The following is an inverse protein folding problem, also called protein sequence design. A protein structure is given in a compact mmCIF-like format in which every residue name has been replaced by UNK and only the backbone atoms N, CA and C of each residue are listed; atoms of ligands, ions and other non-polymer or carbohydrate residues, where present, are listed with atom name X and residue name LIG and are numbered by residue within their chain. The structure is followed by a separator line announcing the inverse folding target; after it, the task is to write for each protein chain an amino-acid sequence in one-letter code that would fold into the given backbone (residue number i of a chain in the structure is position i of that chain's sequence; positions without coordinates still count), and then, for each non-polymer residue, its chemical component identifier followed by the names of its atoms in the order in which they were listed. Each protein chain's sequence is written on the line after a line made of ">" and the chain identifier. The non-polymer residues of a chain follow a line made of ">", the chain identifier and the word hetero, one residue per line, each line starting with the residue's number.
data_IF_292739440665
#
_entry.id   IF_292739440665
#
_cell.length_a   1.000
_cell.length_b   1.000
_cell.length_c   1.000
_cell.angle_alpha   90.00
_cell.angle_beta   90.00
_cell.angle_gamma   90.00
#
_symmetry.space_group_name_H-M   'P 1'
#
loop_
_entity.id
_entity.type
_entity.pdbx_description
1 polymer ?
#
# COMPACT_ATOMS: atom_id res chain seq x y z
N UNK A 1 -15.46 15.57 -61.25
CA UNK A 1 -14.28 15.04 -60.97
C UNK A 1 -13.62 14.52 -59.25
N UNK A 2 -14.64 13.99 -58.39
CA UNK A 2 -14.36 13.49 -57.57
C UNK A 2 -13.39 12.68 -57.40
N UNK A 3 -12.99 13.09 -56.05
CA UNK A 3 -11.37 11.85 -55.59
C UNK A 3 -11.99 10.78 -54.95
N UNK A 4 -11.92 9.42 -54.81
CA UNK A 4 -11.97 8.56 -54.06
C UNK A 4 -12.05 8.67 -52.62
N UNK A 5 -13.55 8.56 -51.71
CA UNK A 5 -12.92 8.68 -50.33
C UNK A 5 -11.93 7.10 -50.03
N UNK A 6 -11.06 7.16 -49.39
CA UNK A 6 -10.84 6.07 -49.05
C UNK A 6 -11.09 5.71 -47.77
N UNK A 7 -11.49 4.53 -47.11
CA UNK A 7 -12.25 4.22 -45.81
C UNK A 7 -10.64 4.40 -44.98
N UNK A 8 -10.24 5.34 -44.06
CA UNK A 8 -9.54 4.91 -43.01
C UNK A 8 -10.14 4.52 -42.08
N UNK A 9 -9.92 2.74 -42.12
CA UNK A 9 -9.50 2.05 -40.60
C UNK A 9 -8.36 2.46 -39.90
N UNK A 10 -8.14 3.45 -39.04
CA UNK A 10 -6.56 3.69 -37.94
C UNK A 10 -7.29 3.46 -36.92
N UNK A 11 -7.10 2.46 -36.57
CA UNK A 11 -7.39 1.92 -35.05
C UNK A 11 -6.13 2.81 -34.11
N UNK A 12 -6.83 4.23 -33.84
CA UNK A 12 -6.19 5.36 -33.03
C UNK A 12 -6.11 4.53 -31.08
N UNK A 13 -4.94 3.87 -30.55
CA UNK A 13 -4.68 3.67 -29.10
C UNK A 13 -4.15 4.93 -28.46
N UNK A 14 -5.20 5.59 -27.69
CA UNK A 14 -4.12 6.50 -26.65
C UNK A 14 -3.92 5.46 -25.60
N UNK A 15 -3.07 5.04 -25.03
CA UNK A 15 -2.58 4.30 -23.87
C UNK A 15 -2.13 5.17 -22.80
N UNK A 16 -2.75 5.54 -21.73
CA UNK A 16 -2.78 6.03 -20.80
C UNK A 16 -1.57 5.22 -19.70
N UNK A 17 -0.52 5.36 -20.27
CA UNK A 17 0.09 3.60 -19.41
C UNK A 17 1.04 5.29 -18.06
N UNK A 18 0.16 4.62 -16.82
CA UNK A 18 0.60 4.53 -15.33
C UNK A 18 1.84 3.29 -15.51
N UNK A 19 2.77 3.39 -15.80
CA UNK A 19 4.09 2.57 -15.88
C UNK A 19 5.53 3.32 -15.43
N UNK A 20 5.53 2.22 -13.94
CA UNK A 20 7.26 2.26 -14.16
C UNK A 20 7.99 1.58 -14.75
N UNK A 21 9.45 2.43 -15.53
CA UNK A 21 10.36 2.13 -16.61
C UNK A 21 10.69 0.77 -16.01
N UNK A 22 10.78 0.01 -17.28
CA UNK A 22 11.92 -0.87 -17.72
C UNK A 22 11.55 -1.52 -19.55
N UNK A 23 12.32 -1.38 -20.48
CA UNK A 23 12.21 -1.21 -21.66
C UNK A 23 11.41 -2.52 -22.56
N UNK A 24 10.97 -2.35 -23.81
CA UNK A 24 10.59 -3.08 -24.63
C UNK A 24 9.12 -3.94 -24.96
N UNK A 25 8.34 -3.82 -25.42
CA UNK A 25 7.23 -4.03 -26.01
C UNK A 25 6.08 -4.13 -24.75
N UNK A 26 5.15 -3.51 -25.63
CA UNK A 26 3.41 -3.54 -24.62
C UNK A 26 2.90 -4.27 -25.67
N UNK A 27 2.50 -5.47 -25.24
CA UNK A 27 0.80 -5.81 -25.54
C UNK A 27 -0.13 -5.09 -24.69
N UNK A 28 -1.46 -5.07 -24.81
CA UNK A 28 -2.73 -4.35 -23.93
C UNK A 28 -2.29 -5.02 -22.94
N UNK A 29 -1.97 -4.35 -22.11
CA UNK A 29 -1.78 -4.44 -20.45
C UNK A 29 -3.72 -4.15 -19.53
N UNK A 30 -4.35 -4.75 -19.99
CA UNK A 30 -5.64 -4.86 -18.96
C UNK A 30 -5.11 -5.77 -17.26
N UNK A 31 -4.62 -4.18 -16.53
CA UNK A 31 -4.36 -4.48 -14.94
C UNK A 31 -5.58 -4.90 -13.68
N UNK A 32 -5.44 -5.70 -13.52
CA UNK A 32 -6.34 -6.17 -12.04
C UNK A 32 -6.09 -4.79 -11.39
N UNK A 33 -7.40 -3.99 -11.05
CA UNK A 33 -7.50 -2.90 -9.90
C UNK A 33 -6.41 -3.16 -8.55
N UNK A 34 -6.54 -4.50 -7.98
CA UNK A 34 -5.95 -5.00 -6.92
C UNK A 34 -4.40 -4.79 -6.48
N UNK A 35 -3.04 -4.07 -7.93
CA UNK A 35 -2.22 -4.51 -7.70
C UNK A 35 -1.34 -3.06 -7.59
N UNK A 36 -1.91 -1.48 -7.30
CA UNK A 36 -1.42 -0.55 -7.22
C UNK A 36 -1.71 0.11 -6.12
N UNK A 37 -0.18 0.16 -5.58
CA UNK A 37 -0.09 0.94 -4.12
C UNK A 37 0.97 2.00 -4.43
N UNK A 38 0.35 2.93 -5.20
CA UNK A 38 1.27 4.50 -4.81
C UNK A 38 1.30 4.57 -3.99
N UNK A 39 2.83 5.35 -3.41
CA UNK A 39 3.20 5.79 -2.43
C UNK A 39 3.30 7.35 -3.06
N UNK A 40 2.52 8.46 -2.14
CA UNK A 40 3.08 9.60 -2.74
C UNK A 40 1.41 10.36 -2.97
N UNK A 41 1.06 10.99 -2.27
CA UNK A 41 -0.43 12.21 -3.15
C UNK A 41 -0.35 12.52 -4.37
N UNK A 42 0.37 11.44 -5.85
CA UNK A 42 0.94 11.79 -6.25
C UNK A 42 0.41 10.65 -7.55
N UNK A 43 -0.61 11.15 -7.95
CA UNK A 43 -0.55 10.24 -10.04
C UNK A 43 0.18 11.40 -10.87
N UNK A 44 1.16 10.49 -11.60
CA UNK A 44 1.64 10.68 -12.66
C UNK A 44 1.25 10.24 -13.70
N UNK A 45 0.46 10.58 -14.24
CA UNK A 45 -0.30 10.50 -15.92
C UNK A 45 0.90 10.69 -17.00
N UNK A 46 1.27 9.62 -17.64
CA UNK A 46 2.22 9.95 -19.08
C UNK A 46 1.10 9.71 -20.41
N UNK A 47 1.26 11.01 -20.56
CA UNK A 47 0.38 10.80 -21.93
C UNK A 47 1.16 10.66 -23.23
N UNK A 48 0.84 9.60 -24.48
CA UNK A 48 1.84 9.80 -25.54
C UNK A 48 0.82 10.17 -26.81
N UNK A 49 1.22 11.00 -27.08
CA UNK A 49 0.28 11.49 -28.47
C UNK A 49 0.10 10.90 -29.73
N UNK A 50 -0.70 10.56 -30.41
CA UNK A 50 -0.21 9.53 -31.82
C UNK A 50 -0.08 11.25 -32.86
N UNK A 51 1.00 10.75 -34.10
CA UNK A 51 1.15 11.84 -35.25
C UNK A 51 -0.18 12.25 -35.67
N UNK A 52 -0.69 13.72 -35.35
CA UNK A 52 -1.51 14.05 -36.00
C UNK A 52 -2.57 14.71 -34.83
N UNK A 53 -2.02 14.54 -33.97
CA UNK A 53 -2.80 14.51 -32.57
C UNK A 53 -2.52 16.93 -32.28
N UNK A 54 -3.30 17.78 -32.68
CA UNK A 54 -3.33 18.69 -32.24
C UNK A 54 -3.37 19.18 -30.60
N UNK A 55 -4.18 18.60 -29.89
CA UNK A 55 -4.34 18.83 -28.76
C UNK A 55 -5.03 17.37 -27.92
N UNK A 56 -5.28 18.01 -26.91
CA UNK A 56 -6.21 16.80 -25.71
C UNK A 56 -6.71 17.31 -25.06
N UNK A 57 -8.08 17.81 -24.84
CA UNK A 57 -8.99 17.95 -23.63
C UNK A 57 -8.94 17.23 -22.28
N UNK A 58 -8.58 17.23 -21.49
CA UNK A 58 -8.48 15.98 -20.46
C UNK A 58 -9.81 16.81 -18.86
N UNK A 59 -11.15 16.17 -18.69
CA UNK A 59 -11.74 16.33 -17.68
C UNK A 59 -11.27 15.11 -16.64
N UNK A 60 -10.98 15.69 -15.34
CA UNK A 60 -10.19 15.05 -14.15
C UNK A 60 -11.19 14.59 -13.29
N UNK A 61 -12.68 15.39 -13.35
CA UNK A 61 -14.16 14.93 -12.74
C UNK A 61 -13.54 15.49 -11.35
N UNK A 62 -12.43 16.13 -10.89
CA UNK A 62 -12.14 16.76 -9.63
C UNK A 62 -12.73 18.36 -9.60
N UNK A 63 -13.48 18.74 -11.35
CA UNK A 63 -13.72 20.16 -11.61
C UNK A 63 -12.84 20.94 -11.31
N UNK A 64 -11.41 20.13 -12.39
CA UNK A 64 -10.58 20.67 -12.97
C UNK A 64 -10.52 20.07 -14.09
N UNK A 65 -10.27 20.85 -15.61
CA UNK A 65 -10.13 20.55 -16.60
C UNK A 65 -9.05 21.46 -17.87
N UNK A 66 -8.33 20.38 -18.53
CA UNK A 66 -6.83 21.26 -18.87
C UNK A 66 -6.95 20.74 -20.42
N UNK A 67 -6.65 21.67 -21.22
CA UNK A 67 -6.38 21.03 -22.74
C UNK A 67 -4.34 20.83 -22.68
N UNK A 68 -4.13 19.97 -23.16
CA UNK A 68 -2.48 19.68 -23.48
C UNK A 68 -2.45 19.82 -24.77
N UNK A 69 -1.59 20.40 -25.06
CA UNK A 69 -0.79 19.91 -26.46
C UNK A 69 0.51 19.30 -26.12
N UNK A 70 1.41 18.94 -28.09
CA UNK A 70 2.19 17.56 -27.95
C UNK A 70 3.35 18.50 -27.36
N UNK A 71 3.28 19.84 -27.55
CA UNK A 71 4.78 20.32 -26.21
C UNK A 71 4.75 20.51 -24.79
N UNK A 72 3.34 20.25 -24.23
CA UNK A 72 3.17 20.34 -23.00
C UNK A 72 3.45 19.06 -22.44
N UNK A 73 3.62 17.87 -22.81
CA UNK A 73 4.05 16.43 -22.60
C UNK A 73 5.35 16.61 -21.85
N UNK A 74 5.68 15.46 -20.59
CA UNK A 74 4.63 15.32 -19.90
C UNK A 74 3.87 15.88 -19.31
N UNK A 75 2.49 16.34 -18.79
CA UNK A 75 1.69 16.45 -18.39
C UNK A 75 1.53 16.19 -17.34
N UNK A 76 1.15 16.81 -15.92
CA UNK A 76 1.18 16.73 -14.42
C UNK A 76 -0.36 17.01 -13.76
N UNK A 77 -1.49 16.06 -13.57
CA UNK A 77 -2.07 16.39 -12.31
C UNK A 77 -2.03 16.31 -11.03
N UNK A 78 -2.64 17.29 -10.40
CA UNK A 78 -2.47 16.60 -8.54
C UNK A 78 -3.94 16.89 -8.12
N UNK A 79 -4.85 15.90 -8.08
CA UNK A 79 -5.83 15.82 -7.56
C UNK A 79 -5.94 16.44 -5.49
N UNK A 80 -6.70 17.46 -5.20
CA UNK A 80 -6.58 18.08 -3.73
C UNK A 80 -7.07 17.10 -2.82
N UNK A 81 -8.33 15.64 -3.50
CA UNK A 81 -9.15 15.27 -2.83
C UNK A 81 -9.10 13.55 -2.83
N UNK A 82 -9.39 12.87 -1.62
CA UNK A 82 -8.99 11.22 -1.88
C UNK A 82 -10.26 11.20 -2.82
N UNK A 83 -10.72 10.19 -3.84
CA UNK A 83 -11.85 9.39 -4.44
C UNK A 83 -11.51 8.89 -5.74
N UNK A 84 -12.19 8.13 -6.56
CA UNK A 84 -12.49 7.33 -7.89
C UNK A 84 -13.01 8.75 -8.61
N UNK A 85 -11.97 9.07 -9.60
CA UNK A 85 -12.37 9.73 -10.70
C UNK A 85 -12.64 9.25 -11.77
N UNK A 86 -13.65 9.67 -12.42
CA UNK A 86 -13.92 9.18 -14.25
C UNK A 86 -12.95 10.41 -15.04
N UNK A 87 -11.72 10.17 -15.76
CA UNK A 87 -11.42 10.77 -16.67
C UNK A 87 -12.04 10.64 -18.10
N UNK A 88 -12.77 11.70 -18.60
CA UNK A 88 -12.97 12.06 -19.72
C UNK A 88 -12.26 12.68 -20.67
N UNK A 89 -12.04 12.23 -22.33
CA UNK A 89 -11.06 12.67 -22.68
C UNK A 89 -11.71 13.38 -24.28
N UNK A 90 -10.96 14.62 -24.53
CA UNK A 90 -11.81 15.03 -26.17
C UNK A 90 -10.50 15.30 -26.60
N UNK A 91 -10.35 14.66 -27.83
CA UNK A 91 -9.01 14.79 -28.83
C UNK A 91 -9.28 15.67 -29.94
N UNK A 92 -8.70 16.65 -30.00
CA UNK A 92 -8.98 17.21 -31.56
C UNK A 92 -7.75 17.30 -32.31
N UNK A 93 -8.18 16.89 -33.56
CA UNK A 93 -6.92 16.28 -35.04
C UNK A 93 -7.40 17.15 -35.98
N UNK A 94 -6.78 17.99 -36.42
CA UNK A 94 -6.91 18.82 -37.49
C UNK A 94 -7.86 19.69 -37.09
N UNK A 95 -7.98 20.33 -36.64
CA UNK A 95 -9.76 21.12 -35.85
C UNK A 95 -10.82 20.38 -35.96
N UNK A 96 -11.02 19.03 -35.51
CA UNK A 96 -12.03 18.44 -35.35
C UNK A 96 -12.08 17.65 -34.21
N UNK A 97 -13.03 18.05 -33.18
CA UNK A 97 -13.13 17.54 -31.92
C UNK A 97 -13.68 15.96 -31.77
N UNK A 98 -12.97 14.87 -31.57
CA UNK A 98 -13.51 13.74 -31.09
C UNK A 98 -13.77 13.27 -30.11
N UNK A 99 -14.78 13.28 -29.15
CA UNK A 99 -14.71 12.78 -27.92
C UNK A 99 -14.84 11.55 -27.57
N UNK A 100 -13.50 10.71 -26.64
CA UNK A 100 -13.50 9.37 -26.18
C UNK A 100 -13.98 9.72 -24.92
N UNK A 101 -15.25 8.97 -24.31
CA UNK A 101 -15.69 8.82 -23.37
C UNK A 101 -15.24 7.12 -23.37
N UNK A 102 -13.80 7.31 -22.80
CA UNK A 102 -13.23 5.76 -22.15
C UNK A 102 -12.92 6.18 -20.53
N UNK A 103 -14.09 5.22 -20.07
CA UNK A 103 -13.73 5.38 -18.33
C UNK A 103 -12.44 4.65 -18.08
N UNK A 104 -11.36 5.40 -18.07
CA UNK A 104 -10.28 5.05 -17.33
C UNK A 104 -10.11 5.85 -15.98
N UNK A 105 -10.42 4.74 -14.46
CA UNK A 105 -10.62 4.94 -13.28
C UNK A 105 -9.20 5.76 -13.10
N UNK A 106 -9.17 6.69 -12.30
CA UNK A 106 -8.26 7.16 -11.49
C UNK A 106 -8.11 6.38 -10.25
N UNK A 107 -7.88 5.81 -9.46
CA UNK A 107 -8.06 5.68 -7.63
C UNK A 107 -6.62 6.77 -7.03
N UNK A 108 -7.57 7.73 -7.02
CA UNK A 108 -6.76 8.26 -5.72
C UNK A 108 -7.23 8.23 -4.36
N UNK A 109 -6.28 7.47 -3.24
CA UNK A 109 -6.36 7.75 -2.14
C UNK A 109 -5.70 8.50 -1.34
N UNK A 110 -6.40 9.76 -0.84
CA UNK A 110 -5.61 10.79 0.81
C UNK A 110 -5.42 9.26 1.12
N UNK A 111 -4.16 9.15 1.65
CA UNK A 111 -3.51 8.68 2.56
C UNK A 111 -4.38 9.09 3.77
N UNK A 112 -5.25 8.66 4.96
CA UNK A 112 -5.79 9.32 5.82
C UNK A 112 -4.15 9.52 6.67
N UNK A 113 -3.99 11.02 7.35
CA UNK A 113 -2.62 10.92 7.56
C UNK A 113 -2.67 9.83 8.66
N UNK A 114 -1.65 9.32 8.86
CA UNK A 114 -1.57 8.10 10.09
C UNK A 114 -1.81 8.83 10.87
N UNK A 115 -2.68 8.63 11.62
CA UNK A 115 -2.82 8.62 13.04
C UNK A 115 -1.82 8.43 13.96
N UNK A 116 -1.58 9.87 14.57
CA UNK A 116 -0.20 8.97 15.67
C UNK A 116 -0.02 8.21 16.17
N UNK A 117 -1.07 7.35 16.67
CA UNK A 117 -0.94 6.51 17.47
C UNK A 117 -0.48 4.95 16.49
N UNK A 118 0.96 4.32 16.91
CA UNK A 118 0.96 3.32 15.89
C UNK A 118 1.72 2.03 17.36
N UNK A 119 0.75 1.26 16.40
CA UNK A 119 1.16 0.06 17.60
C UNK A 119 1.87 -1.04 16.67
N UNK A 120 3.61 -1.22 17.64
CA UNK A 120 4.56 -2.56 17.15
C UNK A 120 4.33 -3.93 17.48
N UNK A 121 3.69 -4.34 16.92
CA UNK A 121 3.71 -6.18 17.50
C UNK A 121 5.03 -6.65 17.01
N UNK A 122 5.58 -7.08 17.84
CA UNK A 122 6.78 -7.64 18.05
C UNK A 122 7.46 -8.77 19.16
N UNK A 123 8.46 -9.75 19.03
CA UNK A 123 9.28 -10.13 19.53
C UNK A 123 10.57 -9.88 19.42
N UNK A 124 11.13 -11.19 19.86
CA UNK A 124 12.82 -11.28 19.60
C UNK A 124 13.48 -9.90 19.10
N UNK A 125 14.02 -9.60 18.21
CA UNK A 125 15.02 -8.91 17.82
C UNK A 125 14.11 -7.44 17.34
N UNK A 126 12.52 -7.63 17.26
CA UNK A 126 11.89 -6.28 17.96
C UNK A 126 12.01 -5.27 19.04
N UNK A 127 12.21 -6.17 20.36
CA UNK A 127 13.04 -5.61 20.95
C UNK A 127 14.08 -4.85 21.43
N UNK A 128 14.78 -5.43 21.00
CA UNK A 128 16.41 -5.11 20.36
C UNK A 128 16.18 -3.58 19.41
N UNK A 129 14.98 -3.89 18.23
CA UNK A 129 15.07 -2.61 17.50
C UNK A 129 14.54 -1.70 18.25
N UNK A 130 13.56 -1.67 19.32
CA UNK A 130 12.59 -0.91 19.88
C UNK A 130 14.17 0.08 21.03
N UNK A 131 15.06 -1.18 22.09
CA UNK A 131 15.88 -0.68 23.23
C UNK A 131 17.05 -0.42 22.90
N UNK A 132 17.69 -1.15 21.85
CA UNK A 132 18.80 -0.93 21.38
C UNK A 132 19.35 0.24 20.17
N UNK A 133 18.50 0.11 19.61
CA UNK A 133 18.72 1.26 18.21
C UNK A 133 17.86 2.46 18.28
N UNK A 134 17.45 2.69 19.29
CA UNK A 134 16.78 4.41 19.94
C UNK A 134 16.01 4.85 18.98
N UNK A 135 14.83 3.90 18.16
CA UNK A 135 13.55 4.56 17.65
C UNK A 135 12.65 5.55 18.46
N UNK A 136 12.66 4.95 19.77
CA UNK A 136 11.79 6.07 20.53
C UNK A 136 12.32 7.61 20.82
N UNK A 137 13.68 7.29 20.52
CA UNK A 137 14.45 8.76 21.09
C UNK A 137 14.42 9.24 19.45
N UNK A 138 14.83 8.69 18.60
CA UNK A 138 14.27 8.81 16.83
C UNK A 138 13.21 9.66 16.48
N UNK A 139 12.28 9.19 17.18
CA UNK A 139 10.54 9.15 17.04
C UNK A 139 10.47 10.94 17.52
N UNK A 140 11.10 10.82 19.23
CA UNK A 140 10.80 12.20 19.93
C UNK A 140 12.00 13.28 19.47
N UNK A 141 12.98 13.05 18.34
CA UNK A 141 13.55 13.77 17.89
C UNK A 141 12.65 14.35 16.46
N UNK A 142 11.82 13.63 15.56
CA UNK A 142 10.83 13.62 14.89
C UNK A 142 9.86 14.47 15.18
N UNK A 143 9.19 14.48 16.30
CA UNK A 143 8.47 14.45 16.76
C UNK A 143 8.59 16.61 16.62
N UNK A 144 9.88 16.49 17.58
CA UNK A 144 10.36 18.03 17.87
C UNK A 144 10.49 18.77 16.56
N UNK A 145 11.19 18.17 15.70
CA UNK A 145 11.78 18.45 14.41
C UNK A 145 10.79 19.17 13.39
N UNK A 146 9.56 18.48 13.51
CA UNK A 146 8.47 18.40 12.80
C UNK A 146 6.83 18.67 12.85
N UNK A 147 6.95 19.19 14.37
CA UNK A 147 5.84 19.62 14.65
C UNK A 147 5.03 17.93 15.04
N UNK A 148 5.16 17.14 14.79
CA UNK A 148 4.56 16.06 14.66
C UNK A 148 3.99 15.14 16.25
N UNK A 149 3.39 14.23 16.62
CA UNK A 149 3.22 13.81 17.77
C UNK A 149 2.76 12.57 18.15
N UNK A 150 3.76 11.82 17.11
CA UNK A 150 3.65 10.18 17.08
C UNK A 150 3.99 9.69 18.47
N UNK A 151 3.07 8.60 18.27
CA UNK A 151 3.12 7.69 19.64
C UNK A 151 3.16 6.08 19.70
N UNK A 152 4.47 5.77 20.15
CA UNK A 152 4.61 4.46 19.36
C UNK A 152 4.33 3.65 20.89
N UNK A 153 3.47 2.22 21.07
CA UNK A 153 3.00 1.41 21.46
C UNK A 153 3.63 0.86 21.32
N UNK A 154 4.49 -0.61 21.94
CA UNK A 154 4.85 -1.64 21.38
C UNK A 154 4.25 -2.89 22.76
N UNK A 155 4.02 -4.20 21.70
CA UNK A 155 3.82 -5.20 22.38
C UNK A 155 4.56 -6.55 22.35
N UNK A 156 5.31 -6.83 23.50
CA UNK A 156 6.55 -7.78 23.90
C UNK A 156 5.92 -9.07 24.07
N UNK A 157 7.45 -9.63 24.34
CA UNK A 157 6.71 -11.42 24.82
C UNK A 157 6.03 -11.30 25.52
N UNK A 158 5.07 -12.86 26.11
CA UNK A 158 5.17 -12.98 27.06
C UNK A 158 6.28 -14.52 27.58
N UNK A 159 7.06 -14.00 28.11
CA UNK A 159 7.69 -15.54 29.21
C UNK A 159 7.77 -15.77 30.33
N UNK A 160 7.08 -16.80 30.76
CA UNK A 160 6.94 -16.65 32.47
C UNK A 160 6.67 -15.70 33.58
N UNK A 161 5.33 -16.37 33.69
CA UNK A 161 4.92 -14.97 34.74
C UNK A 161 5.34 -13.66 34.96
N UNK A 162 6.35 -12.66 33.76
CA UNK A 162 6.73 -11.42 34.05
C UNK A 162 6.15 -11.28 32.31
N UNK A 163 4.68 -10.48 32.64
CA UNK A 163 4.10 -9.67 31.64
C UNK A 163 5.13 -8.47 31.05
N UNK A 164 6.06 -8.77 30.38
CA UNK A 164 6.17 -7.38 29.47
C UNK A 164 5.36 -6.82 28.68
N UNK A 165 4.51 -7.04 28.01
CA UNK A 165 3.21 -6.55 28.10
C UNK A 165 3.06 -5.48 26.97
N UNK A 166 2.01 -4.72 26.89
CA UNK A 166 2.55 -3.25 26.39
C UNK A 166 3.02 -2.39 27.18
N UNK A 167 4.07 -1.69 25.92
CA UNK A 167 4.71 -0.14 26.35
C UNK A 167 4.24 0.53 26.04
N UNK A 168 3.85 1.79 27.09
CA UNK A 168 3.09 2.86 26.82
C UNK A 168 4.44 3.82 25.58
N UNK A 169 4.00 4.87 25.19
CA UNK A 169 4.61 6.04 24.34
C UNK A 169 5.69 6.18 25.31
N UNK A 170 5.41 6.46 26.39
CA UNK A 170 6.59 7.33 27.04
C UNK A 170 7.73 6.38 28.02
N UNK A 171 7.48 5.31 27.55
CA UNK A 171 8.36 4.11 27.65
C UNK A 171 8.40 3.93 29.25
N UNK A 172 7.63 4.42 30.48
CA UNK A 172 8.09 4.57 31.80
C UNK A 172 7.52 3.55 32.88
N UNK A 173 6.56 2.53 31.53
CA UNK A 173 5.41 1.49 32.58
C UNK A 173 4.80 0.50 31.51
N UNK A 174 4.90 -0.49 31.66
CA UNK A 174 4.44 -1.77 31.70
C UNK A 174 2.94 -1.44 31.67
N UNK A 175 1.83 -1.13 30.78
CA UNK A 175 0.66 -1.28 31.70
C UNK A 175 0.63 -2.77 31.77
N UNK A 176 -0.45 -2.69 32.79
CA UNK A 176 -0.97 -3.91 33.76
C UNK A 176 -2.34 -4.58 32.72
N UNK A 177 -2.18 -4.28 31.83
CA UNK A 177 -2.18 -5.18 30.87
C UNK A 177 -1.62 -5.73 29.93
N UNK A 178 -2.04 -6.89 29.13
CA UNK A 178 -2.05 -7.77 28.16
C UNK A 178 -2.93 -7.81 26.75
N UNK A 179 -2.26 -7.72 25.96
CA UNK A 179 -3.35 -8.10 24.75
C UNK A 179 -3.57 -10.06 24.58
N UNK A 180 -3.44 -10.81 25.62
CA UNK A 180 -3.44 -12.28 25.96
C UNK A 180 -2.71 -12.99 25.36
N UNK A 181 -2.64 -14.28 25.63
CA UNK A 181 -1.79 -15.30 24.94
C UNK A 181 -1.49 -15.47 23.39
N UNK A 182 -2.93 -15.13 23.10
CA UNK A 182 -2.87 -15.06 21.39
C UNK A 182 -1.95 -13.88 20.78
N UNK A 183 -1.66 -12.94 21.63
CA UNK A 183 -0.25 -11.83 21.11
C UNK A 183 1.12 -12.51 20.95
N UNK A 184 0.89 -13.70 21.47
CA UNK A 184 2.50 -14.39 21.54
C UNK A 184 2.75 -14.95 20.41
N UNK A 185 1.95 -15.33 19.42
CA UNK A 185 2.27 -15.72 18.40
C UNK A 185 2.25 -14.89 17.04
N UNK A 186 3.61 -14.16 16.78
CA UNK A 186 4.21 -13.22 15.52
C UNK A 186 4.18 -14.08 14.65
N UNK A 187 3.75 -15.09 14.44
CA UNK A 187 4.21 -15.71 13.60
C UNK A 187 3.24 -15.81 12.24
N UNK A 188 3.06 -15.97 11.15
CA UNK A 188 1.97 -15.52 10.08
C UNK A 188 0.18 -16.43 10.41
N UNK A 189 0.81 -17.56 11.11
CA UNK A 189 -0.94 -18.97 11.88
C UNK A 189 -0.97 -17.87 12.76
N UNK A 190 -0.28 -17.25 13.60
CA UNK A 190 -0.75 -16.29 15.27
C UNK A 190 -1.43 -14.95 14.84
N UNK A 191 -0.76 -14.32 13.58
CA UNK A 191 -1.76 -13.20 12.95
C UNK A 191 -3.06 -13.42 12.09
N UNK A 192 -3.22 -14.58 12.01
CA UNK A 192 -4.05 -15.24 11.05
C UNK A 192 -5.23 -15.29 12.09
N UNK A 193 -4.90 -16.23 13.24
CA UNK A 193 -5.62 -16.02 14.37
C UNK A 193 -6.17 -14.83 15.28
N UNK A 194 -5.23 -13.71 15.43
CA UNK A 194 -5.77 -12.68 15.81
C UNK A 194 -6.42 -11.77 14.64
N UNK A 195 -6.37 -11.91 13.23
CA UNK A 195 -7.19 -10.96 12.79
C UNK A 195 -8.36 -12.18 11.98
N UNK A 196 -8.96 -13.21 11.77
CA UNK A 196 -9.66 -14.01 11.30
C UNK A 196 -10.28 -14.61 12.61
N UNK A 197 -9.80 -15.05 13.60
CA UNK A 197 -10.73 -15.35 14.67
C UNK A 197 -12.14 -14.68 15.23
N UNK A 198 -12.93 -15.90 15.65
CA UNK A 198 -14.45 -15.72 16.01
C UNK A 198 -14.43 -14.66 16.73
N UNK A 199 -13.77 -14.19 17.50
CA UNK A 199 -13.78 -13.11 18.69
C UNK A 199 -12.48 -12.80 19.61
N UNK A 200 -11.43 -12.16 18.34
CA UNK A 200 -10.23 -11.36 19.03
C UNK A 200 -10.63 -10.38 19.74
N UNK A 201 -10.98 -9.75 21.10
CA UNK A 201 -11.00 -8.83 21.72
C UNK A 201 -9.62 -7.88 21.78
N UNK A 202 -8.69 -8.80 21.50
CA UNK A 202 -7.25 -8.09 20.89
C UNK A 202 -7.44 -7.38 19.96
N UNK A 203 -7.70 -8.14 18.06
CA UNK A 203 -7.66 -7.34 17.15
C UNK A 203 -9.15 -6.11 17.50
N UNK A 204 -9.79 -6.73 17.90
CA UNK A 204 -11.19 -5.05 18.25
C UNK A 204 -10.16 -4.25 18.79
N UNK A 205 -9.33 -4.16 20.18
CA UNK A 205 -9.00 -3.65 20.74
C UNK A 205 -7.89 -2.80 19.76
N UNK A 206 -6.91 -3.66 19.20
CA UNK A 206 -6.04 -2.97 18.38
C UNK A 206 -6.51 -1.80 17.17
N UNK A 207 -7.53 -2.33 16.69
CA UNK A 207 -8.25 -1.62 15.90
C UNK A 207 -8.85 -0.26 16.37
N UNK A 208 -9.55 -0.51 17.21
CA UNK A 208 -9.73 0.57 18.32
C UNK A 208 -9.15 1.73 18.32
N UNK A 209 -7.64 1.27 18.96
CA UNK A 209 -7.01 2.02 19.68
C UNK A 209 -6.01 2.75 18.63
N UNK A 210 -5.63 1.85 18.23
CA UNK A 210 -4.19 2.44 17.04
C UNK A 210 -4.65 2.95 15.38
N UNK A 211 -3.88 3.75 14.83
CA UNK A 211 -3.97 3.81 13.43
C UNK A 211 -2.91 3.43 12.62
N UNK A 212 -2.26 3.20 13.30
CA UNK A 212 -0.78 2.53 12.04
C UNK A 212 -0.90 1.13 13.64
N UNK A 213 -1.04 0.11 12.70
CA UNK A 213 -0.43 -1.06 13.47
C UNK A 213 0.63 -1.67 12.46
N UNK A 214 2.00 -2.33 13.20
CA UNK A 214 3.12 -2.69 12.69
C UNK A 214 3.46 -4.38 12.77
N UNK A 215 2.82 -5.09 11.92
CA UNK A 215 3.13 -6.50 12.17
C UNK A 215 4.64 -6.69 12.18
N UNK A 216 5.60 -7.18 12.72
CA UNK A 216 6.79 -8.10 12.99
C UNK A 216 6.54 -9.53 13.12
N UNK A 217 7.11 -10.09 11.64
CA UNK A 217 7.30 -11.56 12.00
C UNK A 217 8.94 -11.46 12.37
N UNK A 218 8.29 -13.26 13.89
CA UNK A 218 9.67 -13.73 14.28
C UNK A 218 10.74 -14.26 13.11
N UNK A 219 11.86 -14.15 13.48
CA UNK A 219 12.81 -14.34 12.87
C UNK A 219 12.79 -16.16 11.95
N UNK A 220 12.30 -16.61 12.75
CA UNK A 220 11.74 -18.27 12.35
C UNK A 220 11.06 -18.06 11.07
N UNK A 221 9.78 -16.95 10.87
CA UNK A 221 8.97 -16.97 9.74
C UNK A 221 9.45 -17.58 8.42
N UNK A 222 11.05 -16.86 8.25
CA UNK A 222 12.29 -17.21 6.90
C UNK A 222 12.62 -18.36 6.66
N UNK A 223 12.05 -19.62 7.79
CA UNK A 223 12.13 -20.79 8.16
C UNK A 223 11.41 -21.85 7.30
N UNK A 224 11.36 -21.72 6.08
CA UNK A 224 10.28 -22.30 5.43
C UNK A 224 10.61 -23.54 5.01
N UNK A 225 10.50 -24.44 5.68
CA UNK A 225 10.96 -26.21 5.56
C UNK A 225 10.26 -27.16 4.22
N UNK A 226 8.85 -26.88 3.87
CA UNK A 226 8.12 -27.39 2.38
C UNK A 226 7.41 -27.11 2.61
N UNK A 227 7.07 -26.97 1.20
CA UNK A 227 5.20 -26.70 -0.12
C UNK A 227 4.44 -26.10 0.95
N UNK A 228 4.11 -27.10 2.01
CA UNK A 228 3.06 -27.23 2.52
C UNK A 228 2.72 -26.06 3.34
N UNK A 229 3.79 -25.65 3.64
CA UNK A 229 4.33 -24.18 5.24
C UNK A 229 4.03 -23.14 4.38
N UNK A 230 4.64 -23.10 3.16
CA UNK A 230 4.70 -21.77 2.22
C UNK A 230 3.43 -21.94 1.60
N UNK A 231 2.59 -23.05 1.37
CA UNK A 231 1.02 -22.85 0.93
C UNK A 231 0.54 -22.33 1.86
N UNK A 232 0.47 -22.71 3.11
CA UNK A 232 -0.15 -21.90 4.43
C UNK A 232 0.19 -20.62 4.68
N UNK A 233 1.40 -20.13 4.53
CA UNK A 233 1.63 -19.13 5.15
C UNK A 233 1.10 -17.85 3.58
N UNK A 234 1.13 -18.31 2.56
CA UNK A 234 0.21 -17.35 1.28
C UNK A 234 -1.15 -17.68 1.82
N UNK A 235 -2.09 -18.72 2.16
CA UNK A 235 -3.07 -18.49 2.56
C UNK A 235 -3.96 -17.65 3.52
N UNK A 236 -2.90 -18.11 4.73
CA UNK A 236 -3.00 -16.63 6.02
C UNK A 236 -2.92 -15.26 5.46
N UNK A 237 -1.62 -15.18 5.02
CA UNK A 237 -1.72 -13.37 4.36
C UNK A 237 -2.81 -13.19 3.93
N UNK A 238 -3.40 -13.80 2.57
CA UNK A 238 -4.37 -13.47 1.80
C UNK A 238 -5.90 -13.33 2.57
N UNK A 239 -5.84 -14.27 4.02
CA UNK A 239 -6.86 -13.87 5.02
C UNK A 239 -7.02 -12.96 5.41
N UNK A 240 -5.71 -12.40 6.01
CA UNK A 240 -5.34 -11.81 7.33
C UNK A 240 -5.63 -9.84 5.95
N UNK A 241 -5.12 -10.11 4.89
CA UNK A 241 -5.63 -9.01 3.80
C UNK A 241 -7.32 -8.62 3.54
N UNK A 242 -7.99 -9.67 3.80
CA UNK A 242 -9.30 -9.65 3.62
C UNK A 242 -9.95 -8.50 4.65
N UNK A 243 -9.48 -9.03 6.05
CA UNK A 243 -9.83 -8.14 7.14
C UNK A 243 -8.79 -6.60 7.10
N UNK A 244 -7.51 -6.43 6.81
CA UNK A 244 -7.25 -5.01 6.48
C UNK A 244 -7.93 -4.39 5.70
N UNK A 245 -8.19 -4.68 4.39
CA UNK A 245 -8.90 -4.36 3.07
C UNK A 245 -10.67 -3.61 3.90
N UNK A 246 -11.08 -4.05 5.02
CA UNK A 246 -12.02 -3.62 5.84
C UNK A 246 -12.09 -2.33 6.56
N UNK A 247 -10.55 -2.03 7.34
CA UNK A 247 -10.30 -0.69 7.44
C UNK A 247 -9.42 0.13 6.54
N UNK A 248 -9.87 0.50 5.71
CA UNK A 248 -9.57 2.09 4.92
C UNK A 248 -8.92 2.69 5.48
N UNK A 249 -9.46 3.24 6.13
CA UNK A 249 -8.61 4.04 7.50
C UNK A 249 -7.86 3.98 8.56
N UNK A 250 -7.28 2.79 8.71
CA UNK A 250 -5.76 2.26 9.22
C UNK A 250 -4.64 2.14 8.66
N UNK A 251 -3.34 2.20 8.76
CA UNK A 251 -1.96 1.81 8.27
C UNK A 251 -1.80 0.15 8.71
N UNK A 252 -1.76 -0.75 8.05
CA UNK A 252 -0.94 -2.19 7.98
C UNK A 252 0.04 -1.80 7.52
N UNK A 253 1.58 -2.24 8.45
CA UNK A 253 2.94 -2.05 7.58
C UNK A 253 3.19 -3.88 8.50
N UNK A 254 3.25 -4.92 7.57
CA UNK A 254 3.96 -5.76 7.86
C UNK A 254 5.21 -6.24 7.48
N UNK A 255 6.36 -6.22 8.88
CA UNK A 255 7.66 -6.41 8.86
C UNK A 255 8.14 -8.03 8.44
N UNK A 256 8.39 -8.44 7.54
CA UNK A 256 9.30 -9.85 7.40
C UNK A 256 10.46 -9.96 7.25
N UNK A 257 10.90 -10.94 8.14
CA UNK A 257 12.30 -11.04 7.41
C UNK A 257 12.44 -11.49 5.94
N UNK A 258 14.03 -11.36 5.02
CA UNK A 258 13.66 -12.13 4.00
C UNK A 258 13.66 -13.90 4.31
N UNK A 259 13.29 -14.57 3.80
CA UNK A 259 13.49 -16.21 3.19
C UNK A 259 15.25 -16.30 3.97
N UNK A 260 15.15 -17.39 4.19
CA UNK A 260 16.63 -17.91 4.39
C UNK A 260 17.17 -18.41 3.45
N UNK A 261 18.42 -18.20 3.48
CA UNK A 261 19.24 -18.90 2.00
C UNK A 261 18.76 -19.97 2.40
N UNK A 262 18.46 -20.52 0.43
CA UNK A 262 18.36 -22.21 -0.15
C UNK A 262 19.53 -23.20 0.56
N UNK A 263 20.77 -22.28 0.91
CA UNK A 263 22.00 -23.08 1.57
C UNK A 263 21.60 -23.30 3.08
N UNK A 264 20.51 -22.27 4.01
CA UNK A 264 20.55 -22.26 5.47
C UNK A 264 18.69 -22.95 5.32
N UNK A 265 18.49 -23.54 4.80
CA UNK A 265 17.21 -24.23 5.21
C UNK A 265 17.88 -25.91 4.86
N UNK A 266 18.72 -26.09 4.57
CA UNK A 266 19.58 -27.78 4.51
C UNK A 266 18.30 -28.78 5.73
N UNK A 267 17.44 -29.15 5.23
CA UNK A 267 16.79 -30.35 5.19
C UNK A 267 16.81 -31.22 3.61
N UNK A 268 18.42 -32.17 3.27
CA UNK A 268 17.90 -32.73 2.57
C UNK A 268 17.29 -34.03 2.90
N UNK A 269 16.14 -33.67 2.28
CA UNK A 269 15.15 -35.01 1.99
C UNK A 269 15.18 -35.15 0.34
#
# INVERSE_FOLDING_TARGET
>A
MARPRIPITCLLALLATCTATSAGTVQSLWHDPADFIYNEDRVDCHWSFSAGTDSVQVDFHDGSTVTITPDQTPYRHIYGDAGRYDLTLTVWEDGVAEPYDEQNFVFVRQRPLPGNNYMFLHHSTGRNLITDSGVRSLLNLHNDRYGTAIELWDHDYHSGNSYTGIILPDSTVYSDWSYGEEANDIQPGGYYSIFTGVASAFRDSLLNRHDVIVMKNDHQTGDIIHDGQLAAYKYWYLQIRNVLDQHPEKRFILVSGPPRRPEDITNNE
#
